data_IF_193969197455
#
_entry.id   IF_193969197455
#
_cell.length_a   1.000
_cell.length_b   1.000
_cell.length_c   1.000
_cell.angle_alpha   90.00
_cell.angle_beta   90.00
_cell.angle_gamma   90.00
#
_symmetry.space_group_name_H-M   'P 1'
#
loop_
_entity.id
_entity.type
_entity.pdbx_description
1 polymer ?
#
# COMPACT_ATOMS: atom_id res chain seq x y z
N UNK A 1 8.95 -21.28 -11.37
CA UNK A 1 8.82 -20.43 -10.84
C UNK A 1 7.33 -19.71 -10.95
N UNK A 2 6.41 -20.37 -10.00
CA UNK A 2 4.65 -20.02 -10.37
C UNK A 2 4.59 -18.85 -9.66
N UNK A 3 4.10 -18.06 -10.58
CA UNK A 3 3.88 -16.49 -10.08
C UNK A 3 1.94 -17.28 -9.79
N UNK A 4 1.61 -17.04 -8.37
CA UNK A 4 -0.04 -17.05 -8.25
C UNK A 4 -0.67 -15.41 -8.06
N UNK A 5 -1.32 -16.28 -9.17
CA UNK A 5 -2.52 -14.55 -8.85
C UNK A 5 -3.32 -15.13 -8.24
N UNK A 6 -4.54 -13.68 -7.47
CA UNK A 6 -5.40 -13.73 -6.97
C UNK A 6 -5.98 -12.48 -6.93
N UNK A 7 -7.15 -12.05 -6.31
CA UNK A 7 -7.87 -10.71 -6.35
C UNK A 7 -8.44 -10.76 -5.19
N UNK A 8 -8.92 -9.95 -4.61
CA UNK A 8 -9.34 -9.19 -3.92
C UNK A 8 -10.44 -8.02 -4.07
N UNK A 9 -11.59 -7.98 -3.12
CA UNK A 9 -12.51 -7.11 -3.31
C UNK A 9 -12.55 -6.77 -1.87
N UNK A 10 -12.29 -5.27 -1.37
CA UNK A 10 -12.68 -5.04 -0.17
C UNK A 10 -13.40 -3.68 -0.18
N UNK A 11 -14.94 -4.22 0.43
CA UNK A 11 -15.72 -3.31 0.40
C UNK A 11 -15.79 -2.16 1.56
N UNK A 12 -15.50 -1.17 1.48
CA UNK A 12 -15.89 0.43 2.68
C UNK A 12 -14.03 -0.08 3.38
N UNK A 13 -13.15 0.57 2.31
CA UNK A 13 -11.74 0.73 3.17
C UNK A 13 -11.87 2.62 3.70
N UNK A 14 -12.01 2.54 4.62
CA UNK A 14 -11.92 3.80 5.18
C UNK A 14 -10.31 4.57 5.76
N UNK A 15 -10.11 5.68 6.19
CA UNK A 15 -8.73 5.89 6.04
C UNK A 15 -7.82 5.55 7.47
N UNK A 16 -8.22 5.03 7.92
CA UNK A 16 -7.34 3.91 9.10
C UNK A 16 -7.41 3.04 8.71
N UNK A 17 -8.19 1.76 7.96
CA UNK A 17 -8.17 0.52 7.38
C UNK A 17 -7.11 0.87 6.60
N UNK A 18 -6.70 2.16 5.39
CA UNK A 18 -6.05 2.06 4.32
C UNK A 18 -4.41 2.40 5.01
N UNK A 19 -4.97 3.46 6.46
CA UNK A 19 -3.20 3.23 7.34
C UNK A 19 -2.61 1.76 7.20
N UNK A 20 -3.62 1.00 7.99
CA UNK A 20 -3.27 -0.08 8.47
C UNK A 20 -2.64 -0.88 7.28
N UNK A 21 -3.13 -1.03 6.24
CA UNK A 21 -2.87 -1.63 5.15
C UNK A 21 -1.49 -1.32 4.50
N UNK A 22 -1.44 0.36 4.23
CA UNK A 22 -0.05 0.53 4.14
C UNK A 22 1.32 0.66 4.65
N UNK A 23 0.91 0.33 5.94
CA UNK A 23 1.63 -0.13 7.16
C UNK A 23 2.22 -1.55 7.33
N UNK A 24 1.61 -2.59 6.94
CA UNK A 24 1.27 -4.06 6.98
C UNK A 24 2.55 -4.26 5.12
N UNK A 25 1.40 -3.59 4.20
CA UNK A 25 2.53 -3.52 2.78
C UNK A 25 4.14 -3.36 3.01
N UNK A 26 4.10 -1.99 3.89
CA UNK A 26 5.52 -1.65 3.77
C UNK A 26 6.61 -2.46 4.38
N UNK A 27 6.00 -3.06 5.58
CA UNK A 27 6.59 -4.40 6.81
C UNK A 27 7.29 -5.25 6.00
N UNK A 28 5.86 -5.74 5.33
CA UNK A 28 6.54 -7.10 4.51
C UNK A 28 6.82 -6.85 2.82
N UNK A 29 6.95 -5.72 2.51
CA UNK A 29 8.02 -5.88 1.12
C UNK A 29 9.48 -5.70 1.49
N UNK A 30 9.88 -6.81 0.10
CA UNK A 30 11.45 -7.17 -0.14
C UNK A 30 11.91 -5.93 -1.05
N UNK A 31 13.32 -6.04 -0.94
CA UNK A 31 13.80 -5.71 -2.28
C UNK A 31 13.73 -6.50 -3.77
N UNK A 32 12.80 -5.54 -4.91
CA UNK A 32 12.74 -6.42 -5.60
C UNK A 32 11.32 -6.18 -5.99
N UNK A 33 10.13 -5.75 -5.08
CA UNK A 33 8.96 -6.25 -5.26
C UNK A 33 8.44 -4.59 -5.51
N UNK A 34 7.49 -4.97 -6.54
CA UNK A 34 6.82 -3.90 -6.98
C UNK A 34 5.14 -3.83 -6.96
N UNK A 35 4.77 -2.37 -6.76
CA UNK A 35 3.31 -2.40 -6.23
C UNK A 35 3.07 -1.42 -7.21
N UNK A 36 2.05 -1.79 -8.13
CA UNK A 36 1.24 -0.92 -9.44
C UNK A 36 -0.10 -0.48 -7.98
N UNK A 37 -0.37 1.32 -8.09
CA UNK A 37 -1.76 1.65 -7.80
C UNK A 37 -2.29 2.21 -8.39
N UNK A 38 -3.73 1.78 -8.84
CA UNK A 38 -4.46 2.29 -10.00
C UNK A 38 -5.46 2.82 -9.37
N UNK A 39 -6.22 4.00 -10.22
CA UNK A 39 -7.50 4.68 -9.90
C UNK A 39 -7.59 5.71 -9.87
N UNK A 40 -8.58 6.38 -9.69
CA UNK A 40 -8.67 7.89 -10.54
C UNK A 40 -8.10 8.95 -9.47
N UNK A 41 -8.25 10.58 -10.06
CA UNK A 41 -8.01 11.52 -9.23
C UNK A 41 -8.57 11.27 -7.62
N UNK A 42 -8.03 11.62 -6.68
CA UNK A 42 -8.73 11.67 -5.61
C UNK A 42 -8.64 9.97 -5.10
N UNK A 43 -8.31 9.15 -6.29
CA UNK A 43 -8.98 7.74 -5.39
C UNK A 43 -8.06 7.17 -3.84
N UNK A 44 -6.70 8.44 -3.60
CA UNK A 44 -6.07 7.92 -2.36
C UNK A 44 -4.95 7.40 -2.61
N UNK A 45 -4.53 7.24 -3.60
CA UNK A 45 -3.18 6.65 -3.89
C UNK A 45 -1.95 6.87 -3.27
N UNK A 46 -1.62 8.07 -3.12
CA UNK A 46 -0.77 9.53 -2.25
C UNK A 46 -0.87 8.86 -1.54
N UNK A 47 -2.52 8.68 -0.74
CA UNK A 47 -2.44 8.50 0.89
C UNK A 47 -2.00 7.21 1.16
N UNK A 48 -1.83 5.98 0.80
CA UNK A 48 -1.84 4.70 0.53
C UNK A 48 -0.02 4.86 0.36
N UNK A 49 0.21 5.08 -0.78
CA UNK A 49 2.10 5.60 -1.03
C UNK A 49 2.67 5.81 0.90
N UNK A 50 2.14 6.83 1.42
CA UNK A 50 2.37 7.49 2.34
C UNK A 50 2.75 6.78 3.89
N UNK A 51 1.36 5.89 4.17
CA UNK A 51 1.50 4.70 4.68
C UNK A 51 2.04 3.42 4.50
N UNK A 52 2.38 3.23 3.40
CA UNK A 52 3.46 2.35 2.87
C UNK A 52 4.58 2.72 3.28
N UNK A 53 4.97 3.88 2.91
CA UNK A 53 6.32 4.19 3.58
C UNK A 53 6.63 4.41 4.69
N UNK A 54 5.59 4.84 5.68
CA UNK A 54 5.58 4.82 7.34
C UNK A 54 6.06 3.65 7.27
N UNK A 55 5.29 2.37 6.86
CA UNK A 55 5.49 1.25 7.28
C UNK A 55 7.15 0.57 6.92
N UNK A 56 7.51 1.15 5.97
CA UNK A 56 8.79 1.45 5.48
C UNK A 56 10.24 1.83 6.37
N UNK A 57 9.38 2.51 7.72
CA UNK A 57 10.45 3.16 8.59
C UNK A 57 10.98 4.63 7.46
N UNK A 58 10.53 4.92 6.62
CA UNK A 58 11.20 6.24 5.59
C UNK A 58 10.91 7.55 6.68
N UNK A 59 11.11 8.59 6.91
CA UNK A 59 11.44 9.43 7.96
C UNK A 59 10.20 10.78 7.04
N UNK A 60 9.31 10.80 8.25
CA UNK A 60 8.28 11.59 7.82
C UNK A 60 8.96 13.08 7.45
N UNK A 61 9.87 13.05 7.43
CA UNK A 61 10.72 14.90 6.25
C UNK A 61 10.85 14.45 5.26
N UNK A 62 10.98 13.37 4.42
CA UNK A 62 11.37 13.17 3.46
C UNK A 62 10.10 13.03 2.28
#
# INVERSE_FOLDING_TARGET
>A
MTALAFSLRWPGLDLAAMNRLGRYLGREARPGDVLLLAGDLGAGKTTLTRAIAAGLEVPPEM
#
